data_IF_532981105560
#
_entry.id   IF_532981105560
#
_cell.length_a   1.000
_cell.length_b   1.000
_cell.length_c   1.000
_cell.angle_alpha   90.00
_cell.angle_beta   90.00
_cell.angle_gamma   90.00
#
_symmetry.space_group_name_H-M   'P 1'
#
loop_
_entity.id
_entity.type
_entity.pdbx_description
1 polymer ?
#
# COMPACT_ATOMS: atom_id res chain seq x y z
N UNK A 1 -10.05 11.37 2.97
CA UNK A 1 -9.41 10.11 3.95
C UNK A 1 -9.55 10.53 4.84
N UNK A 2 -9.63 10.33 6.09
CA UNK A 2 -9.80 10.64 7.42
C UNK A 2 -8.98 9.24 8.02
N UNK A 3 -7.59 9.43 8.82
CA UNK A 3 -7.05 7.77 9.75
C UNK A 3 -7.65 7.85 10.88
N UNK A 4 -8.46 8.67 11.69
CA UNK A 4 -9.50 8.24 12.67
C UNK A 4 -9.61 6.90 12.28
N UNK A 5 -9.96 6.52 11.50
CA UNK A 5 -11.11 5.26 10.91
C UNK A 5 -10.03 4.19 11.05
N UNK A 6 -8.55 4.20 11.51
CA UNK A 6 -7.73 3.08 11.81
C UNK A 6 -7.72 2.60 12.87
N UNK A 7 -7.80 3.96 14.16
CA UNK A 7 -7.40 4.02 15.41
C UNK A 7 -8.73 3.36 16.61
N UNK A 8 -10.33 3.84 15.28
CA UNK A 8 -11.90 3.44 15.60
C UNK A 8 -11.71 1.76 15.55
N UNK A 9 -10.88 1.13 14.62
CA UNK A 9 -11.04 -0.02 14.02
C UNK A 9 -9.89 -0.81 15.01
N UNK A 10 -8.87 -0.29 15.57
CA UNK A 10 -8.42 -1.06 16.42
C UNK A 10 -8.83 -0.66 17.91
N UNK A 11 -9.01 0.27 17.95
CA UNK A 11 -10.31 -0.10 19.39
C UNK A 11 -11.54 -0.59 19.45
N UNK A 12 -11.88 -0.47 18.30
CA UNK A 12 -12.91 -1.91 18.57
C UNK A 12 -12.98 -3.46 18.60
N UNK A 13 -11.72 -3.62 17.83
CA UNK A 13 -11.23 -4.91 17.41
C UNK A 13 -10.67 -5.41 18.67
N UNK A 14 -9.77 -4.55 19.53
CA UNK A 14 -9.77 -4.94 20.82
C UNK A 14 -10.86 -4.94 22.12
N UNK A 15 -12.11 -4.24 22.19
CA UNK A 15 -13.00 -4.13 22.67
C UNK A 15 -13.83 -5.21 22.63
N UNK A 16 -13.93 -5.93 20.80
CA UNK A 16 -14.80 -7.02 21.16
C UNK A 16 -13.64 -8.28 20.83
N UNK A 17 -12.82 -8.26 21.73
CA UNK A 17 -11.64 -9.06 21.78
C UNK A 17 -11.61 -10.43 20.16
N UNK A 18 -11.75 -9.65 19.56
CA UNK A 18 -11.65 -10.72 17.84
C UNK A 18 -10.25 -10.48 17.35
N UNK A 19 -9.29 -9.95 18.40
CA UNK A 19 -7.74 -10.31 18.14
C UNK A 19 -7.54 -11.43 19.08
N UNK A 20 -8.16 -12.54 20.17
CA UNK A 20 -7.61 -12.92 20.71
C UNK A 20 -7.30 -13.95 20.11
N UNK A 21 -5.66 -14.43 20.50
CA UNK A 21 -5.07 -15.36 19.49
C UNK A 21 -4.46 -15.02 18.81
N UNK A 22 -4.61 -13.65 17.89
CA UNK A 22 -3.91 -13.44 17.18
C UNK A 22 -2.72 -12.84 17.49
N UNK A 23 -1.75 -13.13 16.51
CA UNK A 23 -0.56 -12.31 17.21
C UNK A 23 -0.30 -10.98 16.79
N UNK A 24 -0.40 -9.82 16.99
CA UNK A 24 -0.44 -8.87 16.40
C UNK A 24 1.16 -7.68 16.61
N UNK A 25 1.90 -7.92 15.26
CA UNK A 25 3.36 -7.41 14.90
C UNK A 25 3.32 -6.24 14.82
N UNK A 26 4.70 -5.43 14.57
CA UNK A 26 4.65 -4.07 13.59
C UNK A 26 5.84 -4.62 13.25
N UNK A 27 5.44 -3.81 11.44
CA UNK A 27 6.77 -3.67 10.50
C UNK A 27 7.54 -2.14 10.39
N UNK A 28 8.76 -2.50 9.77
CA UNK A 28 9.56 -1.18 9.55
C UNK A 28 9.07 -0.63 8.06
N UNK A 29 8.97 0.67 8.21
CA UNK A 29 8.74 0.86 7.26
C UNK A 29 9.43 0.29 5.27
N UNK A 30 8.60 -0.01 4.42
CA UNK A 30 9.59 -0.13 3.23
C UNK A 30 10.73 0.54 2.83
N UNK A 31 11.64 -0.18 3.02
CA UNK A 31 12.92 0.57 2.41
C UNK A 31 13.44 0.79 0.91
N UNK A 32 13.55 1.80 0.27
CA UNK A 32 14.11 1.96 -1.11
C UNK A 32 13.85 0.97 -2.45
N UNK A 33 14.06 0.56 -2.01
CA UNK A 33 14.65 -1.16 -2.86
C UNK A 33 13.14 -1.76 -2.84
N UNK A 34 12.13 -1.52 -1.51
CA UNK A 34 11.15 -2.36 -1.90
C UNK A 34 9.72 -1.54 -2.37
N UNK A 35 9.98 0.03 -1.92
CA UNK A 35 9.59 0.56 -3.03
C UNK A 35 9.65 1.01 -4.37
N UNK A 36 10.70 0.90 -4.80
CA UNK A 36 11.25 0.39 -6.29
C UNK A 36 10.85 -0.72 -7.13
N UNK A 37 10.09 -1.37 -6.71
CA UNK A 37 9.47 -2.89 -7.34
C UNK A 37 8.23 -1.99 -7.96
N UNK A 38 7.33 -1.15 -7.34
CA UNK A 38 6.48 -0.81 -8.12
C UNK A 38 6.62 0.56 -8.43
N UNK A 39 7.06 1.25 -7.72
CA UNK A 39 7.30 3.11 -8.07
C UNK A 39 8.48 3.50 -8.51
N UNK A 40 8.52 4.46 -9.47
CA UNK A 40 9.76 4.97 -10.28
C UNK A 40 10.87 5.49 -9.14
N UNK A 41 12.07 6.20 -9.35
CA UNK A 41 12.74 7.07 -8.50
C UNK A 41 12.55 8.24 -8.42
N UNK A 42 11.95 8.81 -9.55
CA UNK A 42 11.93 9.72 -9.61
C UNK A 42 10.41 10.19 -8.84
N UNK A 43 9.81 9.54 -8.64
CA UNK A 43 8.48 9.26 -8.17
C UNK A 43 8.62 9.18 -6.39
N UNK A 44 9.41 8.27 -5.87
CA UNK A 44 9.93 8.03 -5.02
C UNK A 44 10.40 9.67 -4.16
N UNK A 45 11.74 10.48 -5.02
CA UNK A 45 12.04 11.43 -4.83
C UNK A 45 10.97 12.96 -4.18
N UNK A 46 10.32 12.83 -5.56
CA UNK A 46 9.31 13.75 -4.93
C UNK A 46 8.25 13.64 -3.98
N UNK A 47 7.69 12.67 -3.61
CA UNK A 47 7.28 11.80 -1.96
C UNK A 47 8.14 12.36 -0.92
N UNK A 48 9.12 11.85 -0.92
CA UNK A 48 10.33 12.72 -0.20
C UNK A 48 10.64 14.08 0.45
N UNK A 49 10.30 14.65 -1.20
CA UNK A 49 10.36 16.30 -1.23
C UNK A 49 8.81 16.51 -0.70
N UNK A 50 8.20 16.34 -0.91
CA UNK A 50 6.57 16.66 -0.83
C UNK A 50 6.41 16.07 1.08
N UNK A 51 7.51 15.18 1.46
CA UNK A 51 7.02 14.89 2.91
C UNK A 51 7.80 16.25 3.50
N UNK A 52 8.68 16.51 3.29
CA UNK A 52 9.61 17.27 3.98
C UNK A 52 9.02 19.25 3.92
N UNK A 53 8.63 19.32 2.70
CA UNK A 53 7.83 20.93 2.24
C UNK A 53 6.72 20.04 1.65
N UNK A 54 5.47 20.45 2.28
CA UNK A 54 4.23 19.82 1.41
C UNK A 54 3.74 21.30 0.70
N UNK A 55 4.34 22.27 1.16
CA UNK A 55 3.60 23.42 0.49
C UNK A 55 4.45 23.92 -1.07
N UNK A 56 5.13 23.10 -1.49
CA UNK A 56 5.90 23.04 -2.28
C UNK A 56 5.83 21.53 -2.99
N UNK A 57 4.68 20.88 -2.88
CA UNK A 57 4.79 19.31 -3.17
C UNK A 57 4.75 19.84 -5.17
N UNK A 58 5.20 19.23 -5.86
CA UNK A 58 5.11 18.88 -7.09
C UNK A 58 3.82 17.68 -7.53
N UNK A 59 2.51 18.55 -8.34
CA UNK A 59 1.54 18.10 -8.73
C UNK A 59 1.40 17.49 -10.08
N UNK A 60 2.68 17.97 -10.59
CA UNK A 60 2.87 16.38 -12.14
C UNK A 60 3.13 15.23 -11.28
N UNK A 61 3.25 15.22 -10.54
CA UNK A 61 3.27 13.23 -9.75
C UNK A 61 1.91 13.38 -8.84
N UNK A 62 1.02 14.03 -8.86
CA UNK A 62 -0.74 13.80 -8.10
C UNK A 62 -0.51 14.65 -6.62
N UNK A 63 0.94 14.86 -6.33
CA UNK A 63 0.96 15.76 -5.15
C UNK A 63 0.30 16.15 -4.52
N UNK A 64 0.26 17.06 -3.24
CA UNK A 64 -0.46 18.60 -2.82
C UNK A 64 -1.71 18.95 -4.22
N UNK A 65 -2.61 17.78 -4.42
CA UNK A 65 -3.32 18.50 -5.01
C UNK A 65 -4.80 17.86 -3.89
N UNK A 66 -6.25 18.55 -4.78
CA UNK A 66 -6.90 18.33 -3.80
C UNK A 66 -7.85 16.78 -3.69
N UNK A 67 -7.19 16.12 -4.04
CA UNK A 67 -7.16 14.56 -4.10
C UNK A 67 -5.90 13.61 -3.21
N UNK A 68 -4.72 14.44 -3.60
CA UNK A 68 -3.64 13.70 -2.38
C UNK A 68 -2.87 15.08 -2.21
N UNK A 69 -3.46 15.42 -0.56
CA UNK A 69 -3.07 16.44 -0.01
C UNK A 69 -1.72 16.19 0.69
N UNK A 70 -0.47 17.02 0.19
CA UNK A 70 0.76 16.74 0.65
C UNK A 70 0.96 17.19 1.94
N UNK A 71 1.05 16.34 3.00
CA UNK A 71 1.17 16.63 4.49
C UNK A 71 2.68 16.41 5.11
N UNK A 72 2.98 16.99 6.10
CA UNK A 72 4.63 16.67 6.84
C UNK A 72 4.64 15.22 7.24
N UNK A 73 5.49 13.97 7.03
CA UNK A 73 5.44 12.94 7.70
C UNK A 73 4.41 11.94 6.11
N UNK A 74 4.08 12.48 5.09
CA UNK A 74 3.70 11.48 4.03
C UNK A 74 4.28 10.42 3.87
N UNK A 75 6.24 10.55 3.43
CA UNK A 75 6.48 9.34 3.36
C UNK A 75 6.87 8.32 3.76
N UNK A 76 7.00 9.04 5.26
CA UNK A 76 6.89 7.83 6.66
C UNK A 76 5.93 7.34 6.65
N UNK A 77 4.81 7.97 6.69
CA UNK A 77 3.56 7.15 6.51
C UNK A 77 3.43 5.79 5.96
N UNK A 78 3.60 6.87 4.55
CA UNK A 78 3.21 5.67 3.65
C UNK A 78 3.87 4.40 3.25
N UNK A 79 5.09 4.41 3.38
CA UNK A 79 6.35 3.73 3.40
C UNK A 79 5.97 2.55 4.98
N UNK A 80 5.57 3.16 5.72
CA UNK A 80 4.94 2.13 6.63
C UNK A 80 4.18 1.44 6.64
N UNK A 81 3.07 2.01 6.16
CA UNK A 81 2.14 1.29 5.86
C UNK A 81 2.17 -0.15 4.00
N UNK A 82 2.97 0.75 3.49
CA UNK A 82 3.93 -0.23 2.40
C UNK A 82 4.70 -1.51 2.90
N UNK A 83 5.40 -1.19 3.97
CA UNK A 83 5.83 -2.38 4.71
C UNK A 83 5.28 -3.05 5.73
N UNK A 84 4.13 -2.82 5.91
CA UNK A 84 3.17 -3.26 6.62
C UNK A 84 2.33 -4.57 5.55
N UNK A 85 2.11 -4.38 4.60
CA UNK A 85 1.99 -5.28 4.01
C UNK A 85 2.96 -6.03 3.01
N UNK A 86 3.86 -5.51 2.61
CA UNK A 86 5.22 -6.13 2.22
C UNK A 86 5.46 -7.29 3.47
N UNK A 87 5.73 -6.82 4.81
CA UNK A 87 6.04 -8.04 6.05
C UNK A 87 4.89 -8.70 5.89
N UNK A 88 3.61 -8.55 5.59
CA UNK A 88 2.84 -9.39 5.70
C UNK A 88 2.94 -10.81 4.75
N UNK A 89 2.73 -10.29 3.48
CA UNK A 89 2.98 -10.81 2.33
C UNK A 89 3.88 -11.80 2.85
N UNK A 90 5.23 -11.56 3.44
CA UNK A 90 6.71 -12.20 3.00
C UNK A 90 6.65 -13.50 4.89
N UNK A 91 5.50 -13.10 5.40
CA UNK A 91 5.45 -14.09 6.57
C UNK A 91 4.09 -14.56 6.15
N UNK A 92 3.19 -14.57 4.81
CA UNK A 92 2.49 -16.04 4.52
C UNK A 92 3.57 -16.41 3.65
N UNK A 93 4.58 -16.24 2.57
CA UNK A 93 5.93 -16.75 2.46
C UNK A 93 6.36 -18.16 2.55
N UNK A 94 6.93 -17.39 3.90
CA UNK A 94 7.85 -18.45 4.63
C UNK A 94 6.92 -19.53 5.49
N UNK A 95 5.46 -19.51 5.34
CA UNK A 95 5.02 -19.97 6.34
C UNK A 95 4.48 -19.90 7.51
N UNK A 96 4.97 -18.82 8.03
CA UNK A 96 5.33 -18.26 9.16
C UNK A 96 3.36 -17.86 9.94
N UNK A 97 2.39 -17.60 8.84
CA UNK A 97 0.99 -17.66 9.21
C UNK A 97 0.56 -18.12 7.62
N UNK A 98 -0.72 -18.89 8.25
CA UNK A 98 -1.61 -19.07 6.77
C UNK A 98 -2.33 -17.60 6.50
N UNK A 99 -2.72 -16.25 7.40
CA UNK A 99 -3.51 -15.08 7.14
C UNK A 99 -3.04 -14.50 7.62
N UNK A 100 -2.95 -12.97 7.16
CA UNK A 100 -2.50 -11.51 7.40
C UNK A 100 -3.36 -10.36 7.26
N UNK A 101 -3.47 -9.50 7.99
CA UNK A 101 -4.45 -8.64 7.86
C UNK A 101 -3.35 -7.22 7.95
N UNK A 102 -3.31 -6.08 7.16
CA UNK A 102 -3.05 -4.76 7.48
C UNK A 102 -4.53 -4.06 6.96
N UNK A 103 -5.11 -3.95 7.93
CA UNK A 103 -6.09 -2.93 7.64
C UNK A 103 -6.10 -1.02 7.28
N UNK A 104 -4.72 -0.64 7.49
CA UNK A 104 -4.29 0.48 7.09
C UNK A 104 -3.43 0.48 5.95
N UNK A 105 -4.00 -0.41 4.89
CA UNK A 105 -3.22 -0.45 3.24
C UNK A 105 -4.64 -0.59 2.89
N UNK A 106 -4.76 -1.10 1.70
CA UNK A 106 -5.35 -1.53 0.35
C UNK A 106 -5.55 0.08 -0.34
N UNK A 107 -4.38 0.61 -0.44
CA UNK A 107 -4.40 2.01 -1.32
C UNK A 107 -3.58 1.64 -3.02
N UNK A 108 -4.80 1.27 -3.10
CA UNK A 108 -4.97 0.28 -4.70
C UNK A 108 -4.52 1.36 -6.05
N UNK A 109 -4.98 3.24 -5.55
CA UNK A 109 -4.91 3.74 -6.63
C UNK A 109 -3.86 4.23 -7.29
N UNK A 110 -2.58 4.17 -6.56
CA UNK A 110 -1.25 4.86 -6.58
C UNK A 110 -0.60 4.03 -7.84
N UNK A 111 -0.19 4.79 -8.80
CA UNK A 111 1.00 4.68 -9.87
C UNK A 111 2.30 4.61 -9.85
N UNK A 112 2.62 3.82 -10.81
CA UNK A 112 3.94 4.26 -10.81
C UNK A 112 4.63 5.37 -11.15
N UNK A 113 3.94 6.01 -11.06
CA UNK A 113 4.88 7.39 -11.57
C UNK A 113 3.83 8.37 -10.60
N UNK A 114 2.91 8.42 -9.42
CA UNK A 114 2.03 9.11 -9.33
C UNK A 114 0.94 8.74 -8.31
N UNK A 115 0.35 9.84 -7.61
CA UNK A 115 -0.15 9.80 -6.45
C UNK A 115 -1.66 9.93 -7.01
N UNK A 116 -2.50 8.95 -6.50
CA UNK A 116 -4.18 8.85 -7.70
C UNK A 116 -5.08 8.87 -6.22
N UNK A 117 -6.08 9.11 -5.78
CA UNK A 117 -7.40 8.72 -4.89
C UNK A 117 -6.67 8.50 -3.57
N UNK A 118 -5.88 10.03 -2.96
CA UNK A 118 -5.25 9.36 -1.49
C UNK A 118 -4.58 8.27 -1.28
N UNK A 119 -3.94 7.68 -2.60
CA UNK A 119 -3.06 6.47 -2.61
C UNK A 119 -1.54 7.30 -2.98
N UNK A 120 -0.76 7.15 -1.83
CA UNK A 120 1.00 7.39 -2.19
C UNK A 120 1.39 6.59 -2.79
N UNK A 121 1.62 5.35 -2.12
CA UNK A 121 2.21 3.89 -2.53
C UNK A 121 1.25 3.25 -2.58
N UNK A 122 1.28 2.52 -3.55
CA UNK A 122 0.76 1.00 -3.72
C UNK A 122 1.18 -0.01 -2.69
N UNK A 123 0.47 -0.35 -1.53
CA UNK A 123 0.96 -1.35 -0.51
C UNK A 123 0.81 -2.76 -1.49
N UNK A 124 -0.79 -2.95 -1.81
CA UNK A 124 -1.20 -4.24 -2.34
C UNK A 124 0.01 -4.56 -3.56
N UNK A 125 -0.17 -3.44 -4.70
CA UNK A 125 0.66 -3.91 -5.62
C UNK A 125 2.36 -4.22 -5.17
N UNK A 126 2.99 -3.69 -4.03
CA UNK A 126 4.59 -3.67 -3.26
C UNK A 126 4.38 -5.11 -2.98
N UNK A 127 3.36 -5.78 -2.23
CA UNK A 127 3.00 -6.56 -1.42
C UNK A 127 3.19 -8.15 -3.05
N UNK A 128 2.23 -7.95 -3.12
CA UNK A 128 2.38 -8.43 -5.16
C UNK A 128 3.38 -8.91 -5.62
N UNK A 129 4.63 -7.75 -5.96
CA UNK A 129 5.82 -7.50 -6.55
C UNK A 129 7.03 -8.19 -5.79
N UNK A 130 6.90 -8.43 -4.23
CA UNK A 130 7.69 -8.89 -3.42
C UNK A 130 7.11 -10.55 -3.34
N UNK A 131 6.24 -10.79 -2.96
CA UNK A 131 5.61 -12.47 -3.54
C UNK A 131 6.44 -13.02 -4.49
N UNK A 132 6.33 -11.94 -5.80
CA UNK A 132 7.28 -12.37 -7.12
C UNK A 132 8.32 -12.69 -7.17
N UNK A 133 9.14 -11.44 -6.26
CA UNK A 133 10.59 -11.75 -6.11
C UNK A 133 11.16 -13.16 -5.07
N UNK A 134 10.25 -13.22 -4.44
CA UNK A 134 10.44 -14.35 -3.49
C UNK A 134 10.10 -15.40 -4.06
N UNK A 135 9.42 -15.68 -5.16
CA UNK A 135 9.20 -17.07 -6.33
C UNK A 135 8.17 -17.85 -6.51
N UNK A 136 6.87 -16.77 -6.31
CA UNK A 136 5.43 -16.77 -6.25
C UNK A 136 5.73 -16.86 -7.72
N UNK A 137 5.16 -18.15 -8.35
CA UNK A 137 4.64 -18.06 -10.06
C UNK A 137 2.84 -17.40 -10.23
N UNK A 138 2.55 -17.53 -9.26
CA UNK A 138 0.78 -16.79 -9.54
C UNK A 138 0.18 -16.37 -8.62
N UNK A 139 -0.31 -14.94 -8.70
CA UNK A 139 -0.73 -14.55 -7.12
C UNK A 139 -2.09 -13.61 -8.00
N UNK A 140 -3.20 -14.16 -7.37
CA UNK A 140 -4.11 -13.38 -7.29
C UNK A 140 -4.64 -12.33 -6.65
N UNK A 141 -4.95 -11.40 -7.29
CA UNK A 141 -5.44 -9.94 -6.58
C UNK A 141 -7.03 -9.98 -6.66
N UNK A 142 -7.60 -9.44 -5.03
CA UNK A 142 -8.94 -9.39 -5.07
C UNK A 142 -9.31 -8.35 -4.82
N UNK A 143 -10.46 -7.32 -5.55
CA UNK A 143 -10.63 -5.72 -4.87
C UNK A 143 -11.69 -6.35 -5.16
N UNK A 144 -12.54 -5.54 -4.31
CA UNK A 144 -14.22 -5.09 -3.74
C UNK A 144 -14.53 -3.90 -2.78
N UNK A 145 -12.93 -2.81 -3.20
CA UNK A 145 -13.52 -1.69 -2.92
C UNK A 145 -15.19 -0.93 -4.17
N UNK A 146 -15.29 0.16 -3.56
CA UNK A 146 -16.23 0.92 -4.53
C UNK A 146 -15.40 1.01 -5.98
N UNK A 147 -14.59 1.36 -5.78
CA UNK A 147 -13.42 2.13 -6.72
C UNK A 147 -13.02 1.02 -7.74
N UNK A 148 -12.98 1.00 -9.06
CA UNK A 148 -11.74 0.52 -9.70
C UNK A 148 -10.29 0.53 -9.07
N UNK A 149 -9.54 -0.39 -8.70
CA UNK A 149 -8.21 -1.07 -8.62
C UNK A 149 -7.72 -0.84 -9.66
N UNK A 150 -7.42 0.58 -10.18
CA UNK A 150 -6.62 0.71 -11.35
C UNK A 150 -5.11 0.76 -11.37
N UNK A 151 -4.76 1.22 -10.00
CA UNK A 151 -3.15 1.05 -9.66
C UNK A 151 -2.97 -0.08 -9.86
N UNK A 152 -3.26 -0.99 -8.97
CA UNK A 152 -2.88 -2.50 -8.74
C UNK A 152 -2.96 -3.31 -10.53
N UNK A 153 -3.83 -2.89 -11.15
CA UNK A 153 -3.91 -3.59 -12.45
C UNK A 153 -3.20 -3.09 -13.42
N UNK A 154 -3.01 -1.55 -13.32
CA UNK A 154 -1.29 -1.04 -14.32
C UNK A 154 -0.38 -1.42 -13.95
N UNK A 155 0.10 -1.49 -12.47
CA UNK A 155 1.53 -2.29 -12.47
C UNK A 155 1.82 -3.78 -12.91
N UNK A 156 0.39 -4.45 -13.09
CA UNK A 156 0.61 -5.85 -13.50
C UNK A 156 -0.19 -6.04 -14.70
N UNK A 157 -0.53 -5.37 -15.46
CA UNK A 157 -1.72 -5.21 -16.77
C UNK A 157 -0.98 -6.33 -17.85
N UNK A 158 0.48 -6.26 -17.59
CA UNK A 158 1.55 -6.95 -19.12
C UNK A 158 2.10 -8.37 -18.42
N UNK A 159 1.82 -8.16 -16.99
CA UNK A 159 2.38 -9.27 -16.25
C UNK A 159 1.21 -10.78 -15.85
N UNK A 160 1.66 -11.78 -16.99
CA UNK A 160 0.47 -13.26 -16.71
C UNK A 160 0.79 -14.01 -15.32
N UNK A 161 1.71 -13.80 -14.53
CA UNK A 161 2.11 -14.09 -13.00
C UNK A 161 0.58 -13.34 -12.29
N UNK A 162 0.25 -12.85 -12.41
CA UNK A 162 -0.95 -11.89 -11.98
C UNK A 162 -2.25 -11.25 -12.16
N UNK A 163 -3.15 -12.10 -11.67
CA UNK A 163 -4.56 -12.07 -12.15
C UNK A 163 -5.09 -11.28 -10.89
N UNK A 164 -5.54 -9.87 -11.70
CA UNK A 164 -6.84 -8.76 -10.61
C UNK A 164 -7.93 -8.77 -11.50
N UNK A 165 -8.61 -8.92 -10.16
CA UNK A 165 -10.32 -8.99 -10.61
C UNK A 165 -10.42 -8.09 -9.43
N UNK A 166 -10.99 -6.69 -10.28
CA UNK A 166 -12.40 -5.42 -9.65
C UNK A 166 -13.64 -5.89 -9.76
N UNK A 167 -14.55 -5.77 -8.39
CA UNK A 167 -15.46 -5.20 -8.74
C UNK A 167 -16.14 -3.78 -8.37
N UNK A 168 -16.93 -2.91 -8.86
CA UNK A 168 -16.81 -1.81 -8.88
C UNK A 168 -17.79 -0.92 -9.32
N UNK A 169 -18.47 0.07 -9.38
CA UNK A 169 -20.09 0.59 -9.81
C UNK A 169 -19.67 0.76 -11.49
#
# INVERSE_FOLDING_TARGET
MDPVRLDLTRKLVAGLGVDAGLKVVAAPPAGESTLRLVHREDYIAAVKAASADPEHADQRYGLGTIDDWAFTGMHEVSALIAGQSVAAAEALWRGDTAHAVNFTGGLHHAMPAAASGFCVYNDAALAIARLLELGAERVAYVDTDVHHGDGVEAAFWSDPRVLTISVHE
#
